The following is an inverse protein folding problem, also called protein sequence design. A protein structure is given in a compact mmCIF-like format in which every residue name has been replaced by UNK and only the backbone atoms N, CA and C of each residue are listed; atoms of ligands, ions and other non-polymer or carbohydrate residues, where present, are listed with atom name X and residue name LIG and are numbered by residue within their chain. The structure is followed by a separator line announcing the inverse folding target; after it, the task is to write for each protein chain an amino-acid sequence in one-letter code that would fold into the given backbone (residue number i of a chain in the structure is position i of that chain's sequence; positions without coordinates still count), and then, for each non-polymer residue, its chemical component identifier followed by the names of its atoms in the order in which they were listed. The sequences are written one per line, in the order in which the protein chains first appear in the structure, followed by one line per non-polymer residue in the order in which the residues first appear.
data_IF_012739749728
#
_entry.id   IF_012739749728
#
_cell.length_a   1.000
_cell.length_b   1.000
_cell.length_c   1.000
_cell.angle_alpha   90.00
_cell.angle_beta   90.00
_cell.angle_gamma   90.00
#
_symmetry.space_group_name_H-M   'P 1'
#
loop_
_entity.id
_entity.type
_entity.pdbx_description
1 polymer ?
#
# COMPACT_ATOMS: atom_id res chain seq x y z
N UNK A 1 20.19 -20.98 33.04
CA UNK A 1 20.55 -19.29 32.05
C UNK A 1 20.66 -20.08 30.57
N UNK A 2 21.60 -21.19 29.84
CA UNK A 2 21.60 -21.20 28.37
C UNK A 2 20.72 -21.70 27.70
N UNK A 3 19.52 -22.42 28.66
CA UNK A 3 18.22 -23.11 27.96
C UNK A 3 17.02 -22.27 28.01
N UNK A 4 17.01 -21.26 28.48
CA UNK A 4 16.12 -20.39 28.64
C UNK A 4 16.40 -19.22 27.75
N UNK A 5 17.69 -18.99 26.88
CA UNK A 5 18.17 -18.17 26.20
C UNK A 5 17.97 -18.82 24.58
N UNK A 6 17.95 -20.19 24.68
CA UNK A 6 17.52 -20.92 23.74
C UNK A 6 16.11 -21.35 23.69
N UNK A 7 15.22 -21.54 24.42
CA UNK A 7 13.97 -21.06 24.27
C UNK A 7 13.38 -19.87 23.49
N UNK A 8 14.01 -18.64 24.03
CA UNK A 8 13.56 -17.62 23.55
C UNK A 8 14.02 -17.18 22.15
N UNK A 9 15.45 -17.75 21.68
CA UNK A 9 15.56 -17.78 20.35
C UNK A 9 14.17 -18.42 18.76
N UNK A 10 14.00 -19.81 19.53
CA UNK A 10 13.37 -20.18 19.01
C UNK A 10 11.70 -19.74 18.97
N UNK A 11 11.25 -18.50 19.78
CA UNK A 11 9.68 -18.01 19.87
C UNK A 11 9.73 -16.92 18.88
N UNK A 12 11.60 -15.95 18.68
CA UNK A 12 11.29 -14.83 17.81
C UNK A 12 11.49 -15.51 16.46
N UNK A 13 11.69 -16.46 15.95
CA UNK A 13 11.87 -17.13 14.90
C UNK A 13 10.22 -17.23 14.25
N UNK A 14 9.28 -17.53 15.05
CA UNK A 14 7.98 -17.71 14.73
C UNK A 14 7.11 -15.94 14.58
N UNK A 15 7.93 -14.85 14.39
CA UNK A 15 7.03 -13.77 14.19
C UNK A 15 7.30 -13.76 12.89
N UNK A 16 5.57 -13.81 12.12
CA UNK A 16 5.44 -13.95 10.75
C UNK A 16 5.62 -12.23 10.61
N UNK A 17 6.49 -12.42 9.34
CA UNK A 17 6.23 -11.52 8.34
C UNK A 17 5.43 -10.25 8.61
N UNK A 18 4.39 -11.16 8.86
CA UNK A 18 2.65 -10.38 8.54
C UNK A 18 2.57 -9.36 10.08
N UNK A 19 3.62 -9.30 11.03
CA UNK A 19 3.04 -8.81 12.26
C UNK A 19 3.68 -7.60 12.25
N UNK A 20 5.04 -7.73 11.62
CA UNK A 20 5.64 -5.93 11.22
C UNK A 20 5.15 -5.06 10.61
N UNK A 21 4.35 -5.74 9.34
CA UNK A 21 3.43 -4.71 8.46
C UNK A 21 2.22 -4.37 9.25
N UNK A 22 1.69 -4.89 10.32
CA UNK A 22 0.51 -4.49 11.25
C UNK A 22 0.93 -3.27 11.85
N UNK A 23 2.01 -4.06 12.47
CA UNK A 23 2.46 -2.88 13.51
C UNK A 23 3.36 -1.36 13.00
N UNK A 24 3.41 -1.40 11.36
CA UNK A 24 3.62 -0.01 11.01
C UNK A 24 2.58 0.42 10.26
N UNK A 25 1.37 0.11 10.23
CA UNK A 25 0.19 0.62 9.62
C UNK A 25 -0.90 0.54 11.18
N UNK A 26 -0.17 0.70 12.38
CA UNK A 26 -0.68 0.64 14.10
C UNK A 26 -1.48 2.16 13.90
N UNK A 27 -2.56 2.75 13.93
CA UNK A 27 -3.00 3.99 13.98
C UNK A 27 -3.08 4.32 12.50
N UNK A 28 -2.98 3.93 11.63
CA UNK A 28 -3.32 4.98 10.24
C UNK A 28 -4.88 4.72 9.96
N UNK A 29 -5.34 5.86 9.75
CA UNK A 29 -6.67 5.92 9.24
C UNK A 29 -7.27 4.65 8.68
N UNK A 30 -8.30 3.95 8.49
CA UNK A 30 -8.56 2.96 7.39
C UNK A 30 -9.58 3.46 6.46
N UNK A 31 -9.10 4.06 5.68
CA UNK A 31 -9.42 4.74 4.51
C UNK A 31 -9.99 3.52 3.58
N UNK A 32 -11.44 3.57 3.28
CA UNK A 32 -12.16 2.73 2.22
C UNK A 32 -11.64 2.72 1.00
N UNK A 33 -10.93 1.32 0.71
CA UNK A 33 -10.76 1.05 -0.68
C UNK A 33 -11.72 0.63 -1.65
N UNK A 34 -11.71 1.91 -2.68
CA UNK A 34 -12.63 1.49 -3.53
C UNK A 34 -11.89 0.38 -4.83
N UNK A 35 -12.18 -0.13 -4.99
CA UNK A 35 -11.29 -1.31 -5.94
C UNK A 35 -12.32 -1.58 -7.12
N UNK A 36 -11.32 -1.48 -8.11
CA UNK A 36 -12.15 -1.27 -9.96
C UNK A 36 -11.04 -2.15 -10.41
N UNK A 37 -12.00 -3.17 -11.57
CA UNK A 37 -10.84 -4.13 -12.17
C UNK A 37 -10.34 -3.27 -13.04
N UNK A 38 -9.02 -3.62 -13.18
CA UNK A 38 -8.33 -2.91 -14.70
C UNK A 38 -7.48 -4.49 -14.60
N UNK A 39 -8.21 -4.02 -16.75
CA UNK A 39 -7.39 -5.43 -17.53
C UNK A 39 -6.24 -5.35 -17.69
N UNK A 40 -5.43 -6.27 -16.87
CA UNK A 40 -3.96 -5.85 -16.94
C UNK A 40 -2.89 -6.64 -17.72
N UNK A 41 -3.81 -7.18 -18.68
CA UNK A 41 -3.21 -8.27 -19.56
C UNK A 41 -1.84 -9.69 -18.88
N UNK A 42 -2.66 -9.82 -17.56
CA UNK A 42 -2.00 -10.97 -16.84
C UNK A 42 -0.34 -10.23 -16.08
N UNK A 43 -0.57 -8.92 -15.69
CA UNK A 43 0.43 -7.56 -15.08
C UNK A 43 -0.39 -7.82 -13.24
N UNK A 44 0.46 -7.59 -12.65
CA UNK A 44 0.54 -7.32 -11.20
C UNK A 44 0.52 -5.82 -11.27
N UNK A 45 -0.66 -5.33 -10.97
CA UNK A 45 -0.94 -3.55 -10.77
C UNK A 45 -1.59 -2.96 -9.00
N UNK A 46 -0.57 -2.35 -9.18
CA UNK A 46 -1.27 -1.73 -7.55
C UNK A 46 -1.49 -0.15 -8.48
N UNK A 47 -2.54 0.35 -8.18
CA UNK A 47 -3.39 1.52 -8.19
C UNK A 47 -3.51 2.19 -7.24
N UNK A 48 -3.29 3.77 -7.19
CA UNK A 48 -3.50 4.98 -5.80
C UNK A 48 -4.05 5.75 -6.70
N UNK A 49 -5.34 6.26 -6.52
CA UNK A 49 -6.07 7.50 -6.97
C UNK A 49 -6.04 8.54 -5.27
N UNK A 50 -5.52 9.26 -5.93
CA UNK A 50 -5.50 10.76 -4.93
C UNK A 50 -5.56 12.02 -5.68
N UNK A 51 -6.14 13.15 -4.18
CA UNK A 51 -5.95 14.44 -5.16
C UNK A 51 -5.21 15.28 -3.91
N UNK A 52 -4.16 15.52 -4.58
CA UNK A 52 -3.59 16.34 -4.06
C UNK A 52 -4.21 17.50 -3.15
N UNK A 53 -3.54 17.97 -1.65
CA UNK A 53 -4.48 18.81 -0.62
C UNK A 53 -3.77 20.56 -1.56
N UNK A 54 -2.50 20.44 -2.31
CA UNK A 54 -2.54 21.81 -2.33
C UNK A 54 -2.69 21.98 -3.86
N UNK A 55 -3.91 21.45 -4.64
CA UNK A 55 -4.32 20.90 -6.24
C UNK A 55 -5.35 20.14 -5.96
N UNK A 56 -6.44 20.61 -5.74
CA UNK A 56 -7.64 19.98 -5.18
C UNK A 56 -8.59 19.87 -6.71
N UNK A 57 -7.85 20.42 -8.12
CA UNK A 57 -8.66 20.66 -9.43
C UNK A 57 -7.93 19.24 -10.19
N UNK A 58 -7.06 18.73 -9.30
CA UNK A 58 -5.99 17.57 -10.48
C UNK A 58 -6.88 16.13 -9.54
N UNK A 59 -7.06 15.31 -10.29
CA UNK A 59 -7.10 13.88 -9.92
C UNK A 59 -5.13 12.98 -10.05
N UNK A 60 -4.76 12.33 -9.03
CA UNK A 60 -3.56 11.88 -9.68
C UNK A 60 -3.73 10.33 -9.25
N UNK A 61 -3.07 9.51 -10.04
CA UNK A 61 -3.48 8.13 -10.26
C UNK A 61 -1.55 8.12 -10.15
N UNK A 62 -1.66 6.90 -9.52
CA UNK A 62 -0.02 6.29 -9.24
C UNK A 62 -0.43 4.78 -9.65
N UNK A 63 0.59 4.05 -10.73
CA UNK A 63 0.44 2.61 -11.63
C UNK A 63 1.59 1.84 -10.80
N UNK A 64 1.93 1.34 -10.02
CA UNK A 64 2.69 0.57 -10.00
C UNK A 64 2.72 -0.87 -10.87
N UNK A 65 3.72 -1.59 -11.20
CA UNK A 65 3.93 -2.42 -11.98
C UNK A 65 4.90 -3.40 -11.71
N UNK A 66 4.97 -4.78 -11.86
CA UNK A 66 6.11 -5.27 -11.96
C UNK A 66 6.85 -5.33 -13.32
N UNK A 67 6.07 -4.79 -14.03
CA UNK A 67 7.05 -5.09 -15.41
C UNK A 67 7.38 -3.54 -16.09
N UNK A 68 6.51 -2.52 -15.85
CA UNK A 68 6.84 -1.18 -16.55
C UNK A 68 7.37 -0.16 -15.20
N UNK A 69 7.84 -0.96 -13.70
CA UNK A 69 7.99 -0.07 -12.68
C UNK A 69 6.40 1.00 -12.34
N UNK A 70 6.89 2.35 -11.82
CA UNK A 70 6.30 3.29 -11.20
C UNK A 70 5.90 4.29 -12.28
N UNK A 71 4.41 3.87 -12.60
CA UNK A 71 3.95 5.64 -13.39
C UNK A 71 3.20 6.77 -12.66
N UNK A 72 3.60 7.82 -12.55
CA UNK A 72 2.41 8.92 -11.83
C UNK A 72 1.87 10.02 -12.95
N UNK A 73 0.68 9.70 -13.24
CA UNK A 73 -0.11 10.69 -13.82
C UNK A 73 -1.06 11.53 -13.41
N UNK A 74 -1.46 13.12 -13.89
CA UNK A 74 -2.14 13.56 -12.86
C UNK A 74 -3.48 14.47 -13.97
N UNK A 75 -4.75 13.99 -13.61
CA UNK A 75 -5.29 14.56 -14.76
C UNK A 75 -6.20 15.92 -14.23
N UNK A 76 -7.13 16.80 -14.73
CA UNK A 76 -8.07 17.69 -14.08
C UNK A 76 -8.94 17.04 -14.20
N UNK A 77 -9.72 17.33 -13.10
CA UNK A 77 -10.67 17.18 -12.80
C UNK A 77 -11.98 17.98 -12.54
N UNK A 78 -13.36 17.67 -12.82
CA UNK A 78 -14.24 18.38 -12.86
C UNK A 78 -14.52 18.15 -10.96
N UNK A 79 -14.54 19.59 -10.43
CA UNK A 79 -15.29 20.01 -9.24
C UNK A 79 -16.65 20.03 -9.36
N UNK A 80 -17.94 19.13 -9.03
CA UNK A 80 -19.01 19.69 -9.06
C UNK A 80 -19.14 20.27 -8.16
N UNK A 81 -19.76 21.38 -8.84
CA UNK A 81 -20.22 23.16 -7.83
C UNK A 81 -21.49 22.57 -7.37
#
# INVERSE_FOLDING_TARGET
MKKILCALCILISFANAGVWEKLQSFGDEVVPSESYDVEAKGWNFRVYEFIPKNASEKLCLIVASDKNGIQVECFDRKTKK
#
